data_IF_234377184413
#
_entry.id   IF_234377184413
#
_cell.length_a   1.000
_cell.length_b   1.000
_cell.length_c   1.000
_cell.angle_alpha   90.00
_cell.angle_beta   90.00
_cell.angle_gamma   90.00
#
_symmetry.space_group_name_H-M   'P 1'
#
loop_
_entity.id
_entity.type
_entity.pdbx_description
1 polymer ?
#
# COMPACT_ATOMS: atom_id res chain seq x y z
N UNK A 1 -8.41 -38.72 -41.97
CA UNK A 1 -7.05 -37.95 -41.68
C UNK A 1 -7.46 -36.78 -42.34
N UNK A 2 -8.18 -36.21 -43.33
CA UNK A 2 -7.84 -35.27 -44.07
C UNK A 2 -8.73 -33.92 -43.57
N UNK A 3 -10.07 -34.26 -42.69
CA UNK A 3 -10.80 -33.19 -42.19
C UNK A 3 -10.35 -32.82 -41.12
N UNK A 4 -9.26 -33.35 -39.92
CA UNK A 4 -8.39 -32.19 -39.16
C UNK A 4 -7.41 -31.39 -40.37
N UNK A 5 -7.01 -31.36 -41.18
CA UNK A 5 -6.38 -30.87 -42.02
C UNK A 5 -7.22 -29.60 -42.35
N UNK A 6 -8.37 -29.76 -43.27
CA UNK A 6 -9.21 -28.86 -43.27
C UNK A 6 -9.27 -28.14 -42.36
N UNK A 7 -9.77 -28.42 -41.39
CA UNK A 7 -10.23 -27.83 -40.13
C UNK A 7 -9.30 -26.99 -39.53
N UNK A 8 -7.43 -27.22 -39.33
CA UNK A 8 -6.51 -26.48 -39.18
C UNK A 8 -6.30 -25.18 -40.13
N UNK A 9 -6.65 -25.77 -41.64
CA UNK A 9 -6.27 -24.73 -42.67
C UNK A 9 -7.51 -23.23 -42.34
N UNK A 10 -8.45 -24.14 -42.07
CA UNK A 10 -9.70 -22.86 -41.92
C UNK A 10 -9.66 -22.17 -40.50
N UNK A 11 -8.87 -22.78 -39.62
CA UNK A 11 -8.97 -21.54 -38.32
C UNK A 11 -7.99 -21.16 -38.45
N UNK A 12 -6.45 -21.46 -39.27
CA UNK A 12 -5.45 -20.34 -39.08
C UNK A 12 -5.83 -19.42 -40.68
N UNK A 13 -6.50 -19.26 -41.75
CA UNK A 13 -7.16 -18.52 -42.54
C UNK A 13 -8.10 -17.46 -42.08
N UNK A 14 -8.61 -17.58 -40.88
CA UNK A 14 -9.74 -16.51 -40.11
C UNK A 14 -8.53 -16.24 -39.65
N UNK A 15 -7.65 -16.69 -38.69
CA UNK A 15 -6.98 -15.89 -37.85
C UNK A 15 -5.47 -15.34 -38.45
N UNK A 16 -5.44 -15.27 -39.43
CA UNK A 16 -4.35 -14.63 -40.58
C UNK A 16 -5.50 -13.45 -41.38
N UNK A 17 -6.45 -13.75 -41.71
CA UNK A 17 -7.68 -12.53 -41.87
C UNK A 17 -8.00 -11.51 -40.84
N UNK A 18 -8.39 -11.71 -40.13
CA UNK A 18 -8.69 -11.36 -38.70
C UNK A 18 -7.34 -10.62 -38.87
N UNK A 19 -6.48 -10.90 -38.68
CA UNK A 19 -4.95 -9.79 -38.26
C UNK A 19 -4.48 -9.39 -39.56
N UNK A 20 -4.75 -9.48 -40.74
CA UNK A 20 -5.28 -8.53 -41.96
C UNK A 20 -5.80 -7.44 -41.41
N UNK A 21 -6.85 -7.86 -41.45
CA UNK A 21 -8.06 -7.20 -41.54
C UNK A 21 -7.75 -5.96 -40.40
N UNK A 22 -7.29 -5.88 -39.37
CA UNK A 22 -6.74 -5.92 -38.06
C UNK A 22 -6.07 -4.53 -38.52
N UNK A 23 -4.64 -4.90 -39.05
CA UNK A 23 -3.56 -4.06 -39.59
C UNK A 23 -3.90 -2.80 -41.26
N UNK A 24 -5.38 -3.43 -41.61
CA UNK A 24 -5.86 -2.52 -42.57
C UNK A 24 -6.48 -1.04 -42.05
N UNK A 25 -7.14 -1.57 -40.76
CA UNK A 25 -7.98 -0.34 -40.33
C UNK A 25 -7.07 -0.15 -39.73
N UNK A 26 -6.02 -0.35 -38.66
CA UNK A 26 -5.27 0.39 -37.86
C UNK A 26 -4.00 1.14 -39.50
N UNK A 27 -3.84 0.62 -40.57
CA UNK A 27 -3.30 1.24 -41.38
C UNK A 27 -3.84 3.25 -41.51
N UNK A 28 -5.11 2.30 -42.41
CA UNK A 28 -6.31 3.83 -42.76
C UNK A 28 -6.00 4.69 -41.16
N UNK A 29 -6.48 4.59 -40.47
CA UNK A 29 -6.30 5.11 -39.01
C UNK A 29 -5.28 5.99 -39.00
N UNK A 30 -4.49 5.17 -38.77
CA UNK A 30 -2.53 5.82 -38.85
C UNK A 30 -2.23 6.89 -40.15
N UNK A 31 -2.66 6.66 -41.62
CA UNK A 31 -2.82 7.29 -42.41
C UNK A 31 -3.69 8.51 -41.99
N UNK A 32 -4.50 8.52 -41.59
CA UNK A 32 -5.49 9.98 -41.88
C UNK A 32 -4.83 10.67 -40.31
N UNK A 33 -4.68 10.07 -39.55
CA UNK A 33 -3.52 10.75 -38.22
C UNK A 33 -2.87 11.68 -39.12
N UNK A 34 -2.08 11.00 -39.61
CA UNK A 34 -0.79 11.55 -40.53
C UNK A 34 -0.89 12.97 -41.12
N UNK A 35 -1.91 12.34 -42.13
CA UNK A 35 -2.61 13.53 -42.40
C UNK A 35 -3.60 15.10 -41.89
N UNK A 36 -4.23 14.34 -41.04
CA UNK A 36 -4.35 15.20 -39.99
C UNK A 36 -3.45 15.90 -39.02
N UNK A 37 -2.34 15.11 -38.63
CA UNK A 37 -0.92 16.23 -38.36
C UNK A 37 -0.11 17.00 -39.09
N UNK A 38 -0.13 16.23 -40.58
CA UNK A 38 0.57 17.39 -41.62
C UNK A 38 -0.02 18.41 -42.17
N UNK A 39 -1.47 18.58 -41.72
CA UNK A 39 -2.14 19.41 -42.81
C UNK A 39 -1.82 20.73 -42.12
N UNK A 40 -1.53 22.06 -42.56
CA UNK A 40 -1.27 23.00 -42.32
C UNK A 40 -1.98 23.96 -41.92
N UNK A 41 -2.73 24.15 -40.73
CA UNK A 41 -3.48 24.67 -39.81
C UNK A 41 -2.53 26.25 -39.53
N UNK A 42 -3.24 27.43 -39.13
CA UNK A 42 -2.61 28.30 -38.51
C UNK A 42 -1.90 28.00 -37.00
N UNK A 43 -1.70 26.94 -36.70
CA UNK A 43 -0.91 26.60 -35.60
C UNK A 43 -0.88 24.83 -36.08
N UNK A 44 0.28 24.41 -36.25
CA UNK A 44 0.83 23.20 -36.85
C UNK A 44 0.06 21.79 -35.78
N UNK A 45 -0.43 21.30 -36.89
CA UNK A 45 -1.07 19.93 -35.33
C UNK A 45 -0.18 19.58 -34.70
N UNK A 46 0.76 19.10 -35.25
CA UNK A 46 2.13 17.99 -34.68
C UNK A 46 2.68 18.81 -33.26
N UNK A 47 2.46 20.55 -33.69
CA UNK A 47 2.55 20.51 -32.04
C UNK A 47 1.80 20.54 -30.98
N UNK A 48 0.39 21.13 -31.29
CA UNK A 48 -0.87 20.53 -30.79
C UNK A 48 -0.64 18.96 -29.90
N UNK A 49 -0.21 18.12 -31.03
CA UNK A 49 -0.06 16.64 -30.56
C UNK A 49 1.20 16.71 -29.03
N UNK A 50 1.72 17.70 -29.21
CA UNK A 50 2.90 17.28 -28.47
C UNK A 50 2.44 18.63 -27.15
N UNK A 51 1.87 19.26 -26.83
CA UNK A 51 1.28 19.59 -25.80
C UNK A 51 0.09 18.82 -25.25
N UNK A 52 -0.48 18.18 -25.87
CA UNK A 52 -1.55 17.32 -25.29
C UNK A 52 -0.74 15.97 -24.61
N UNK A 53 0.11 15.57 -24.85
CA UNK A 53 1.15 14.70 -24.03
C UNK A 53 1.61 14.92 -22.91
N UNK A 54 2.16 16.16 -23.08
CA UNK A 54 2.54 17.11 -21.94
C UNK A 54 1.53 17.07 -20.94
N UNK A 55 0.29 17.49 -21.46
CA UNK A 55 -0.88 17.72 -20.82
C UNK A 55 -1.04 16.30 -19.49
N UNK A 56 -1.37 15.30 -20.35
CA UNK A 56 -1.52 13.99 -20.19
C UNK A 56 -0.64 13.75 -19.11
N UNK A 57 0.70 14.13 -19.38
CA UNK A 57 1.71 13.32 -18.09
C UNK A 57 1.93 14.15 -17.19
N UNK A 58 1.23 15.73 -16.97
CA UNK A 58 1.45 16.83 -16.27
C UNK A 58 0.48 15.96 -14.68
N UNK A 59 -1.12 15.90 -15.97
CA UNK A 59 -1.84 15.38 -15.30
C UNK A 59 -2.33 14.36 -14.39
N UNK A 60 -1.60 13.64 -15.10
CA UNK A 60 -1.17 11.94 -14.62
C UNK A 60 0.12 12.24 -13.37
N UNK A 61 0.83 12.78 -13.65
CA UNK A 61 1.65 12.81 -12.46
C UNK A 61 1.04 13.85 -10.93
N UNK A 62 0.03 15.18 -11.20
CA UNK A 62 -0.77 15.63 -10.84
C UNK A 62 -1.80 14.57 -10.26
N UNK A 63 -2.51 13.81 -10.86
CA UNK A 63 -3.09 12.76 -10.36
C UNK A 63 -2.70 11.59 -9.17
N UNK A 64 -1.35 11.56 -10.06
CA UNK A 64 -0.60 10.31 -8.84
C UNK A 64 -0.09 11.44 -7.64
N UNK A 65 0.21 12.39 -7.41
CA UNK A 65 0.35 13.07 -6.14
C UNK A 65 -0.67 13.60 -5.35
N UNK A 66 -1.95 13.34 -5.96
CA UNK A 66 -3.27 14.07 -5.53
C UNK A 66 -3.89 12.79 -5.16
N UNK A 67 -3.46 11.48 -5.95
CA UNK A 67 -4.40 10.54 -4.60
C UNK A 67 -4.28 10.55 -3.39
N UNK A 68 -5.09 10.54 -2.93
CA UNK A 68 -5.24 10.87 -1.63
C UNK A 68 -4.52 9.31 -0.60
N UNK A 69 -2.70 9.73 -0.27
CA UNK A 69 -2.26 8.73 0.60
C UNK A 69 -3.26 8.36 1.77
N UNK A 70 -3.83 7.21 1.69
CA UNK A 70 -4.82 6.90 2.79
C UNK A 70 -4.74 6.67 4.00
N UNK A 71 -3.97 7.84 4.24
CA UNK A 71 -4.46 8.35 6.03
C UNK A 71 -5.54 9.16 5.58
N UNK A 72 -6.80 8.27 5.51
CA UNK A 72 -8.36 8.71 6.32
C UNK A 72 -7.85 9.65 7.40
N UNK A 73 -8.23 10.72 7.29
CA UNK A 73 -9.06 11.47 7.95
C UNK A 73 -10.21 11.06 8.65
N UNK A 74 -10.11 10.02 9.02
CA UNK A 74 -10.92 9.45 10.25
C UNK A 74 -10.92 10.92 11.24
N UNK A 75 -11.80 11.31 12.11
CA UNK A 75 -11.80 11.97 13.30
C UNK A 75 -10.68 11.45 13.83
N UNK A 76 -9.73 12.10 14.09
CA UNK A 76 -8.38 11.77 15.30
C UNK A 76 -9.32 11.19 16.49
N UNK A 77 -9.07 9.26 16.17
CA UNK A 77 -10.05 8.80 17.93
C UNK A 77 -8.80 9.02 18.52
N UNK A 78 -9.42 9.84 19.23
CA UNK A 78 -8.57 10.77 21.02
C UNK A 78 -7.18 9.78 21.14
N UNK A 79 -6.05 9.61 20.64
CA UNK A 79 -5.44 9.32 20.78
C UNK A 79 -4.11 9.55 22.09
N UNK A 80 -5.00 8.34 22.79
CA UNK A 80 -4.64 8.03 24.76
C UNK A 80 -3.12 7.43 24.50
N UNK A 81 -2.46 8.06 25.69
CA UNK A 81 -0.83 8.17 25.56
C UNK A 81 -0.40 7.14 27.08
N UNK A 82 -0.15 6.67 28.04
CA UNK A 82 0.32 6.55 29.03
C UNK A 82 1.63 5.02 29.32
N UNK A 83 2.14 5.30 30.47
CA UNK A 83 3.21 4.58 30.14
C UNK A 83 3.01 3.58 31.27
N UNK A 84 3.19 2.10 30.98
CA UNK A 84 3.01 0.78 31.84
C UNK A 84 4.51 0.24 31.60
N UNK A 85 5.00 -0.56 32.66
CA UNK A 85 5.95 -1.38 32.76
C UNK A 85 7.27 -1.05 31.76
N UNK A 86 7.65 0.58 32.31
CA UNK A 86 9.01 0.72 31.56
C UNK A 86 8.76 1.20 30.13
N UNK A 87 7.44 1.32 29.17
CA UNK A 87 6.89 1.16 28.00
C UNK A 87 6.02 2.48 28.26
N UNK A 88 5.95 3.47 27.24
CA UNK A 88 5.06 4.37 26.50
C UNK A 88 4.07 3.61 25.52
N UNK A 89 2.97 3.56 25.82
CA UNK A 89 1.81 2.83 25.14
C UNK A 89 0.63 3.83 24.44
N UNK A 90 1.07 3.77 23.51
CA UNK A 90 -0.08 4.66 22.41
C UNK A 90 -1.29 3.72 22.24
N UNK A 91 -2.28 4.21 22.52
CA UNK A 91 -3.94 3.62 21.37
C UNK A 91 -4.65 4.55 21.18
N UNK A 92 -5.72 4.28 20.46
CA UNK A 92 -6.73 4.54 20.03
C UNK A 92 -7.99 3.88 20.30
N UNK A 93 -9.13 4.46 21.00
CA UNK A 93 -10.24 3.65 20.95
C UNK A 93 -11.62 4.02 19.20
N UNK A 94 -12.15 2.96 19.41
CA UNK A 94 -12.93 3.13 18.40
C UNK A 94 -14.35 3.16 18.23
N UNK A 95 -15.34 3.35 18.08
CA UNK A 95 -16.71 3.31 17.81
C UNK A 95 -17.14 3.13 18.95
N UNK A 96 -16.93 1.80 19.53
CA UNK A 96 -17.76 0.65 20.47
C UNK A 96 -17.05 1.27 21.47
N UNK A 97 -15.72 2.26 21.83
CA UNK A 97 -14.83 2.12 23.29
C UNK A 97 -13.64 1.12 23.27
N UNK A 98 -13.86 -0.12 22.41
CA UNK A 98 -12.65 -0.89 22.10
C UNK A 98 -11.02 -0.34 21.69
N UNK A 99 -10.29 -0.68 22.50
CA UNK A 99 -9.20 -0.83 22.21
C UNK A 99 -7.75 -1.04 20.98
N UNK A 100 -8.43 -0.31 20.35
CA UNK A 100 -7.54 -0.31 18.52
C UNK A 100 -6.08 0.67 18.62
N UNK A 101 -4.97 0.06 18.03
CA UNK A 101 -4.12 0.10 17.20
C UNK A 101 -2.65 0.50 18.47
N UNK A 102 -3.12 -0.53 19.70
CA UNK A 102 -2.09 -0.57 20.53
C UNK A 102 -0.36 -0.38 20.47
N UNK A 103 0.41 0.26 20.36
CA UNK A 103 1.64 0.15 19.73
C UNK A 103 2.79 0.45 21.29
N UNK A 104 3.44 -0.45 21.22
CA UNK A 104 4.39 -0.07 22.34
C UNK A 104 5.55 1.23 21.50
N UNK A 105 6.74 1.91 22.84
CA UNK A 105 7.16 3.28 22.20
C UNK A 105 8.49 3.27 23.21
N UNK A 106 9.41 3.62 23.04
CA UNK A 106 10.48 3.82 24.08
C UNK A 106 10.26 5.20 24.23
N UNK A 107 10.33 5.09 26.20
CA UNK A 107 10.26 6.21 26.72
C UNK A 107 11.40 7.57 26.39
N UNK A 108 12.78 6.66 25.62
CA UNK A 108 13.88 7.36 25.52
C UNK A 108 14.02 8.57 24.56
N UNK A 109 13.59 7.75 23.16
CA UNK A 109 13.81 8.05 21.76
C UNK A 109 12.20 8.17 21.21
N UNK A 110 11.43 7.58 21.70
CA UNK A 110 10.01 7.75 21.12
C UNK A 110 9.72 6.93 20.09
N UNK A 111 10.54 5.97 19.83
CA UNK A 111 10.47 4.89 18.95
C UNK A 111 10.05 4.16 18.80
N UNK A 112 9.14 3.22 17.72
CA UNK A 112 8.21 1.79 18.40
C UNK A 112 9.19 0.79 18.55
N UNK A 113 8.57 0.09 19.65
CA UNK A 113 9.89 -0.99 20.86
C UNK A 113 9.37 -2.13 19.44
N UNK A 114 10.18 -2.81 19.46
CA UNK A 114 10.48 -4.62 19.08
C UNK A 114 11.01 -5.46 19.99
N UNK A 115 9.80 -6.58 20.15
CA UNK A 115 9.94 -7.52 20.80
C UNK A 115 11.10 -8.64 20.10
N UNK A 116 11.70 -8.71 20.90
CA UNK A 116 13.11 -10.05 20.61
C UNK A 116 12.70 -11.20 21.59
N UNK A 117 12.89 -12.24 21.19
CA UNK A 117 13.29 -13.37 21.28
C UNK A 117 13.90 -13.78 21.89
N UNK A 118 14.31 -14.10 23.35
CA UNK A 118 15.67 -13.76 24.17
C UNK A 118 15.74 -15.33 24.85
N UNK A 119 16.38 -16.35 23.65
CA UNK A 119 16.56 -17.57 24.51
C UNK A 119 16.59 -18.66 23.37
N UNK A 120 17.35 -19.68 23.28
CA UNK A 120 17.64 -20.78 22.40
C UNK A 120 18.03 -22.10 23.03
N UNK A 121 17.66 -22.33 24.43
CA UNK A 121 16.39 -23.31 25.49
C UNK A 121 15.54 -23.21 25.76
N UNK A 122 14.49 -23.93 25.35
CA UNK A 122 13.34 -24.77 25.83
C UNK A 122 13.42 -24.85 27.47
N UNK A 123 12.44 -24.68 28.26
CA UNK A 123 10.84 -24.13 28.05
C UNK A 123 10.73 -22.36 28.26
N UNK A 124 11.46 -21.96 28.50
CA UNK A 124 11.21 -20.16 28.87
C UNK A 124 11.29 -19.43 28.14
N UNK A 125 9.64 -19.29 27.25
CA UNK A 125 9.28 -18.17 26.88
C UNK A 125 9.99 -16.62 26.76
N UNK A 126 10.81 -16.33 26.65
CA UNK A 126 11.66 -15.20 27.35
C UNK A 126 11.31 -13.96 26.20
N UNK A 127 11.22 -13.10 26.62
CA UNK A 127 11.06 -11.99 25.21
C UNK A 127 11.87 -10.78 25.63
N UNK A 128 12.17 -9.65 24.92
CA UNK A 128 12.62 -8.41 25.70
C UNK A 128 12.52 -7.52 25.16
N UNK A 129 11.74 -6.09 25.17
CA UNK A 129 11.42 -5.38 24.19
C UNK A 129 12.27 -4.22 24.24
N UNK A 130 13.05 -4.83 22.98
CA UNK A 130 14.07 -3.61 22.84
C UNK A 130 13.99 -2.77 21.44
N UNK A 131 14.48 -1.27 21.88
CA UNK A 131 14.13 -0.40 20.93
C UNK A 131 15.57 -0.53 19.88
N UNK A 132 15.15 -0.25 18.49
CA UNK A 132 15.76 -0.39 17.51
C UNK A 132 16.88 0.48 17.29
N UNK A 133 16.41 1.55 17.70
CA UNK A 133 17.09 3.20 17.44
C UNK A 133 17.78 3.18 18.64
N UNK A 134 17.44 2.92 19.81
CA UNK A 134 19.09 3.29 20.91
C UNK A 134 18.93 2.51 21.40
N UNK A 135 19.07 1.00 21.31
CA UNK A 135 19.65 -0.23 21.85
C UNK A 135 19.14 -0.18 23.27
N UNK A 136 17.82 1.15 23.55
CA UNK A 136 17.40 0.24 25.23
C UNK A 136 16.70 -0.92 25.42
N UNK A 137 16.90 -1.49 26.15
CA UNK A 137 15.67 -2.64 26.96
C UNK A 137 14.86 -1.99 27.27
N UNK A 138 13.61 -1.95 27.19
CA UNK A 138 12.68 -1.42 27.81
C UNK A 138 11.94 -2.38 29.27
N UNK A 139 11.84 -3.48 28.68
CA UNK A 139 11.57 -4.80 29.81
C UNK A 139 11.51 -6.16 29.53
N UNK A 140 11.71 -6.91 30.36
CA UNK A 140 12.14 -8.48 30.04
C UNK A 140 10.49 -8.83 30.00
N UNK A 141 10.08 -9.76 29.43
CA UNK A 141 8.87 -10.58 29.74
C UNK A 141 9.14 -11.95 29.49
N UNK A 142 8.87 -12.48 31.24
CA UNK A 142 9.00 -13.67 31.82
C UNK A 142 7.41 -14.37 30.97
N UNK A 143 6.81 -14.36 30.25
CA UNK A 143 5.78 -14.68 29.78
C UNK A 143 4.95 -14.89 28.36
N UNK A 144 4.10 -15.49 28.14
CA UNK A 144 3.76 -15.21 26.39
C UNK A 144 3.34 -13.48 25.96
N UNK A 145 3.35 -13.54 24.54
CA UNK A 145 3.10 -12.38 24.13
C UNK A 145 1.66 -12.19 24.59
N UNK A 146 0.41 -12.89 24.16
CA UNK A 146 -0.37 -12.75 24.74
C UNK A 146 -1.14 -12.94 26.08
N UNK A 147 -0.39 -13.36 27.09
CA UNK A 147 -0.89 -13.04 28.84
C UNK A 147 -0.35 -11.02 28.61
N UNK A 148 1.10 -10.87 28.28
CA UNK A 148 1.69 -9.78 28.00
C UNK A 148 0.56 -8.71 27.84
N UNK A 149 0.19 -8.95 26.76
CA UNK A 149 -1.24 -7.85 25.96
C UNK A 149 -2.21 -7.70 27.25
N UNK A 150 -2.61 -8.75 27.13
CA UNK A 150 -3.90 -8.88 28.44
C UNK A 150 -3.67 -7.89 29.79
N UNK A 151 -2.78 -8.08 30.27
CA UNK A 151 -2.22 -7.36 32.00
C UNK A 151 -1.88 -5.94 31.36
N UNK A 152 -1.81 -5.31 29.97
CA UNK A 152 -1.57 -4.08 29.16
C UNK A 152 -2.82 -3.59 29.31
N UNK A 153 -4.23 -4.38 28.54
CA UNK A 153 -5.63 -4.13 28.30
C UNK A 153 -5.72 -3.90 29.86
N UNK A 154 -5.97 -5.10 30.73
CA UNK A 154 -6.21 -4.32 31.97
C UNK A 154 -5.80 -3.79 32.73
N UNK A 155 -4.47 -3.17 32.47
CA UNK A 155 -4.55 -1.48 33.13
C UNK A 155 -4.51 -0.29 32.66
N UNK A 156 -5.28 -0.61 31.20
CA UNK A 156 -5.68 0.26 30.50
C UNK A 156 -7.14 0.62 31.01
N UNK A 157 -7.53 -0.20 31.25
CA UNK A 157 -9.49 -0.48 31.38
C UNK A 157 -9.67 0.66 33.17
N UNK A 158 -8.89 0.04 34.21
CA UNK A 158 -8.36 0.51 35.17
C UNK A 158 -7.90 2.08 35.27
N UNK A 159 -6.99 2.40 33.81
CA UNK A 159 -6.88 3.46 33.97
C UNK A 159 -8.16 4.75 33.40
N UNK A 160 -8.84 4.11 32.69
CA UNK A 160 -10.03 4.83 31.87
C UNK A 160 -11.11 5.18 33.35
N UNK A 161 -11.13 4.11 34.09
CA UNK A 161 -12.08 3.93 35.07
C UNK A 161 -11.99 4.88 36.16
N UNK A 162 -11.47 5.36 36.85
CA UNK A 162 -10.76 6.66 37.60
C UNK A 162 -10.94 7.65 37.24
#
# INVERSE_FOLDING_TARGET
>A
MPAKLVAAAAIVALVVGYFLGLWSDLGGWLSDLWYFLAASTLVPNWLLGIFAICAIVVAGLLGAGLRPTRNSRRPSPISTQDNFFNIRWRWSYDASGGVQDLSPYCLRCGNRLVLKHVGATRPADRYECRCDRCGAVACEIDCSVEEFESRVLQKIHETSSG
#
